data_IF_235042453975
#
_entry.id   IF_235042453975
#
_cell.length_a   1.000
_cell.length_b   1.000
_cell.length_c   1.000
_cell.angle_alpha   90.00
_cell.angle_beta   90.00
_cell.angle_gamma   90.00
#
_symmetry.space_group_name_H-M   'P 1'
#
loop_
_entity.id
_entity.type
_entity.pdbx_description
1 polymer ?
#
# COMPACT_ATOMS: atom_id res chain seq x y z
N UNK A 1 31.26 -4.03 -9.86
CA UNK A 1 30.29 -4.84 -9.30
C UNK A 1 30.22 -3.88 -7.63
N UNK A 2 28.54 -3.52 -7.75
CA UNK A 2 28.08 -3.08 -6.57
C UNK A 2 27.60 -4.18 -5.09
N UNK A 3 27.70 -4.23 -4.67
CA UNK A 3 26.95 -5.14 -3.70
C UNK A 3 25.58 -4.55 -4.07
N UNK A 4 24.62 -5.85 -3.69
CA UNK A 4 23.23 -5.33 -3.49
C UNK A 4 23.11 -4.62 -2.26
N UNK A 5 22.18 -3.65 -2.63
CA UNK A 5 22.05 -2.79 -1.31
C UNK A 5 20.46 -2.75 -1.25
N UNK A 6 20.22 -2.50 -0.16
CA UNK A 6 18.40 -2.40 0.50
C UNK A 6 18.35 -1.47 1.27
N UNK A 7 17.38 -0.53 0.74
CA UNK A 7 16.99 0.73 1.21
C UNK A 7 15.22 0.45 2.00
N UNK A 8 15.26 0.26 3.35
CA UNK A 8 14.38 -0.07 4.32
C UNK A 8 13.87 1.28 4.69
N UNK A 9 12.48 1.74 4.17
CA UNK A 9 11.52 3.05 4.77
C UNK A 9 10.80 2.30 5.68
N UNK A 10 10.54 2.63 6.54
CA UNK A 10 9.67 2.21 8.00
C UNK A 10 8.49 3.26 7.83
N UNK A 11 7.48 3.53 7.89
CA UNK A 11 6.37 4.83 7.59
C UNK A 11 7.11 6.04 7.28
N UNK A 12 7.43 5.79 6.42
CA UNK A 12 8.41 7.38 5.70
C UNK A 12 7.55 8.47 5.66
N UNK A 13 5.85 8.10 5.06
CA UNK A 13 4.89 9.48 5.15
C UNK A 13 4.15 9.64 6.47
N UNK A 14 4.95 9.13 7.25
CA UNK A 14 4.26 9.16 8.71
C UNK A 14 4.73 10.98 9.30
N UNK A 15 3.31 11.97 9.31
CA UNK A 15 3.75 13.18 10.13
C UNK A 15 3.30 13.97 8.41
N UNK A 16 3.14 13.77 7.33
CA UNK A 16 3.23 14.20 6.21
C UNK A 16 1.64 14.66 5.90
N UNK A 17 1.26 16.04 5.34
CA UNK A 17 -0.07 15.78 4.86
C UNK A 17 -0.36 15.83 3.68
N UNK A 18 -0.95 15.68 2.98
CA UNK A 18 -1.13 15.10 1.52
C UNK A 18 -0.32 15.26 0.53
N UNK A 19 0.04 16.31 0.81
CA UNK A 19 1.02 17.24 -0.69
C UNK A 19 2.43 16.24 0.00
N UNK A 20 2.63 16.12 1.26
CA UNK A 20 3.78 15.70 0.75
C UNK A 20 4.06 14.37 0.93
N UNK A 21 2.97 13.32 1.24
CA UNK A 21 2.94 11.95 1.30
C UNK A 21 2.77 11.72 -0.63
N UNK A 22 1.91 12.71 -1.03
CA UNK A 22 2.23 12.39 -2.98
C UNK A 22 3.59 12.57 -3.70
N UNK A 23 3.95 13.50 -2.86
CA UNK A 23 5.57 13.90 -2.98
C UNK A 23 6.56 12.66 -3.22
N UNK A 24 6.27 12.12 -2.07
CA UNK A 24 6.99 11.04 -1.33
C UNK A 24 7.15 10.03 -2.10
N UNK A 25 5.51 9.31 -2.74
CA UNK A 25 5.03 8.51 -3.24
C UNK A 25 5.60 8.36 -4.61
N UNK A 26 5.93 9.80 -5.12
CA UNK A 26 6.19 9.86 -6.73
C UNK A 26 7.82 9.56 -6.45
N UNK A 27 8.61 10.19 -5.69
CA UNK A 27 10.16 10.16 -5.62
C UNK A 27 10.28 8.78 -5.32
N UNK A 28 9.76 7.72 -4.65
CA UNK A 28 9.75 5.67 -4.49
C UNK A 28 9.10 5.51 -5.74
N UNK A 29 8.07 6.39 -6.80
CA UNK A 29 8.04 5.65 -8.00
C UNK A 29 9.17 5.71 -8.96
N UNK A 30 9.74 6.59 -9.14
CA UNK A 30 11.15 6.90 -9.36
C UNK A 30 12.02 6.39 -9.40
N UNK A 31 11.83 6.27 -8.14
CA UNK A 31 13.30 5.29 -7.49
C UNK A 31 12.78 3.68 -8.18
N UNK A 32 11.70 2.88 -8.19
CA UNK A 32 11.49 2.14 -8.34
C UNK A 32 11.81 1.45 -9.67
N UNK A 33 11.42 2.60 -10.75
CA UNK A 33 11.63 2.58 -11.88
C UNK A 33 13.33 2.51 -12.42
N UNK A 34 13.70 2.91 -11.53
CA UNK A 34 15.67 2.99 -11.82
C UNK A 34 16.01 1.74 -11.23
N UNK A 35 16.78 1.21 -12.70
CA UNK A 35 16.81 -0.27 -12.79
C UNK A 35 18.81 -0.02 -11.56
N UNK A 36 19.40 1.18 -11.47
CA UNK A 36 20.04 1.15 -10.80
C UNK A 36 20.04 1.62 -9.50
N UNK A 37 18.92 1.66 -9.19
CA UNK A 37 18.41 1.77 -7.72
C UNK A 37 18.63 0.53 -6.71
N UNK A 38 18.97 0.75 -5.36
CA UNK A 38 18.77 -0.27 -4.76
C UNK A 38 17.44 -1.19 -4.33
N UNK A 39 17.37 -2.10 -3.99
CA UNK A 39 15.83 -2.82 -4.09
C UNK A 39 15.13 -1.67 -2.47
N UNK A 40 13.84 -1.45 -2.75
CA UNK A 40 13.06 -1.20 -1.85
C UNK A 40 12.36 -1.66 -0.90
N UNK A 41 12.23 -1.94 0.51
CA UNK A 41 11.31 -2.75 1.27
C UNK A 41 10.40 -1.09 1.99
N UNK A 42 9.09 -1.09 1.99
CA UNK A 42 8.26 0.18 1.98
C UNK A 42 7.49 -0.95 3.36
N UNK A 43 7.42 -0.06 4.24
CA UNK A 43 6.51 -0.56 5.69
C UNK A 43 5.77 0.51 5.89
N UNK A 44 4.37 0.05 5.63
CA UNK A 44 3.33 0.90 5.65
C UNK A 44 1.84 0.62 6.41
N UNK A 45 0.89 1.35 6.88
CA UNK A 45 -0.09 0.86 7.48
C UNK A 45 -1.26 1.47 6.18
N UNK A 46 -0.60 2.27 5.26
CA UNK A 46 -1.78 2.81 4.71
C UNK A 46 -1.34 2.40 3.13
N UNK A 47 -2.27 1.79 2.24
CA UNK A 47 -1.80 1.32 1.03
C UNK A 47 -1.82 2.09 -0.28
N UNK A 48 -2.44 3.28 0.26
CA UNK A 48 -1.96 4.65 -0.42
C UNK A 48 -0.78 4.93 -0.66
N UNK A 49 -0.07 4.60 0.14
CA UNK A 49 1.45 5.05 0.30
C UNK A 49 2.18 4.20 -0.90
N UNK A 50 1.64 3.02 -1.27
CA UNK A 50 2.41 2.12 -1.96
C UNK A 50 2.54 2.61 -3.66
N UNK A 51 3.93 3.14 -3.95
CA UNK A 51 3.83 3.62 -5.46
C UNK A 51 3.67 2.67 -6.30
N UNK A 52 3.27 3.37 -7.54
CA UNK A 52 3.06 2.51 -8.66
C UNK A 52 4.77 1.90 -9.03
N UNK A 53 4.76 0.76 -9.30
CA UNK A 53 6.57 -0.25 -9.97
C UNK A 53 6.73 -0.75 -8.90
N UNK A 54 6.06 -0.71 -7.49
CA UNK A 54 6.08 -2.21 -6.55
C UNK A 54 5.66 -3.54 -7.18
N UNK A 55 6.58 -4.23 -6.56
CA UNK A 55 6.09 -5.82 -7.32
C UNK A 55 5.83 -6.77 -6.67
N UNK A 56 6.15 -6.76 -5.60
CA UNK A 56 5.58 -7.79 -4.32
C UNK A 56 5.10 -6.43 -2.90
N UNK A 57 4.38 -7.44 -2.03
CA UNK A 57 3.67 -7.43 -0.66
C UNK A 57 3.53 -8.63 0.06
N UNK A 58 3.16 -7.69 1.41
CA UNK A 58 2.87 -9.25 2.42
C UNK A 58 2.32 -8.20 3.54
N UNK A 59 1.22 -8.88 3.39
CA UNK A 59 0.17 -8.37 4.69
C UNK A 59 0.53 -9.64 6.11
N UNK A 60 0.20 -8.36 6.75
CA UNK A 60 0.22 -9.32 7.96
C UNK A 60 -0.64 -8.17 9.11
N UNK A 61 -0.73 -9.52 9.71
CA UNK A 61 -2.04 -8.90 11.31
C UNK A 61 -1.50 -9.88 12.16
N UNK A 62 -1.67 -9.60 13.18
CA UNK A 62 -1.67 -10.23 14.53
C UNK A 62 -0.26 -10.97 14.64
N UNK A 63 1.00 -10.36 14.30
CA UNK A 63 2.04 -10.73 14.05
C UNK A 63 1.95 -12.16 12.87
N UNK A 64 0.99 -12.77 12.26
CA UNK A 64 1.29 -13.24 10.94
C UNK A 64 0.90 -12.90 9.83
N UNK A 65 1.61 -13.73 8.51
CA UNK A 65 0.99 -13.15 7.58
C UNK A 65 -0.26 -13.86 6.84
N UNK A 66 -0.80 -12.75 6.44
CA UNK A 66 -2.35 -12.79 5.56
C UNK A 66 -1.98 -13.55 4.46
N UNK A 67 -1.03 -12.76 3.65
CA UNK A 67 -0.88 -13.11 2.25
C UNK A 67 0.79 -12.74 1.67
N UNK A 68 1.32 -13.15 1.09
CA UNK A 68 2.31 -13.01 0.15
C UNK A 68 2.52 -13.08 -1.03
N UNK A 69 3.11 -12.07 -2.17
CA UNK A 69 3.16 -12.86 -3.01
C UNK A 69 3.30 -11.35 -3.66
N UNK A 70 3.08 -11.54 -5.09
CA UNK A 70 2.85 -10.13 -6.61
C UNK A 70 1.69 -9.01 -5.61
N UNK A 71 1.99 -7.94 -6.29
CA UNK A 71 1.46 -7.04 -5.37
C UNK A 71 -0.13 -6.92 -5.76
N UNK A 72 -0.47 -7.49 -7.22
CA UNK A 72 -1.31 -7.85 -7.89
C UNK A 72 -2.49 -8.31 -7.12
N UNK A 73 -1.95 -9.55 -6.86
CA UNK A 73 -2.52 -10.76 -6.33
C UNK A 73 -2.45 -10.52 -4.60
N UNK A 74 -2.16 -10.15 -4.48
CA UNK A 74 -2.35 -9.97 -2.66
C UNK A 74 -2.98 -9.36 -2.54
N UNK A 75 -2.68 -7.51 -2.84
CA UNK A 75 -3.31 -5.77 -2.42
C UNK A 75 -5.06 -6.63 -3.09
N UNK A 76 -5.84 -7.37 -2.49
CA UNK A 76 -6.75 -7.77 -2.77
C UNK A 76 -8.58 -7.22 -1.61
N UNK A 77 -9.14 -6.78 -2.06
CA UNK A 77 -10.66 -6.65 -1.01
C UNK A 77 -10.30 -8.13 0.06
N UNK A 78 -10.03 -9.53 -0.70
CA UNK A 78 -10.32 -10.42 0.65
C UNK A 78 -9.12 -10.59 1.58
N UNK A 79 -7.93 -10.30 1.00
CA UNK A 79 -6.72 -9.89 2.01
C UNK A 79 -6.80 -8.72 2.65
N UNK A 80 -7.07 -8.04 2.70
CA UNK A 80 -7.11 -6.70 3.48
C UNK A 80 -8.06 -6.87 4.42
N UNK A 81 -9.28 -7.44 3.82
CA UNK A 81 -10.43 -7.79 5.06
C UNK A 81 -10.81 -8.58 6.12
N UNK A 82 -9.23 -9.42 5.45
CA UNK A 82 -8.97 -10.46 6.38
C UNK A 82 -7.99 -9.93 7.32
N UNK A 83 -7.47 -9.31 7.26
CA UNK A 83 -6.19 -8.76 7.78
C UNK A 83 -7.01 -7.71 9.13
N UNK A 84 -7.46 -6.79 7.87
CA UNK A 84 -8.64 -5.88 9.26
C UNK A 84 -9.69 -5.95 10.10
N UNK A 85 -10.12 -7.66 9.49
CA UNK A 85 -10.95 -7.72 10.45
C UNK A 85 -12.63 -7.21 10.46
N UNK A 86 -12.76 -6.55 9.03
CA UNK A 86 -13.96 -5.84 8.48
C UNK A 86 -13.72 -5.92 7.27
N UNK A 87 -14.95 -5.64 6.82
CA UNK A 87 -15.50 -5.18 4.76
C UNK A 87 -14.53 -4.24 4.37
N UNK A 88 -13.47 -4.44 3.57
CA UNK A 88 -12.68 -3.50 2.93
C UNK A 88 -12.80 -3.88 1.71
N UNK A 89 -12.99 -2.59 0.97
CA UNK A 89 -13.28 -2.75 -0.42
C UNK A 89 -11.80 -1.99 -1.06
N UNK A 90 -11.05 -2.33 -2.16
CA UNK A 90 -10.12 -1.71 -3.11
C UNK A 90 -10.45 -1.97 -4.23
N UNK A 91 -9.72 -0.38 -4.55
CA UNK A 91 -9.55 0.55 -5.63
C UNK A 91 -8.53 0.43 -6.22
N UNK A 92 -8.07 0.29 -7.67
CA UNK A 92 -6.68 0.75 -8.34
C UNK A 92 -7.67 1.91 -9.55
N UNK A 93 -6.62 2.81 -9.33
CA UNK A 93 -6.53 3.53 -10.14
C UNK A 93 -5.14 4.54 -10.21
N UNK A 94 -4.46 4.64 -11.32
CA UNK A 94 -3.08 4.76 -12.38
C UNK A 94 -2.19 4.15 -11.51
N UNK A 95 -2.33 3.08 -11.16
CA UNK A 95 -1.70 1.81 -10.82
C UNK A 95 -1.40 1.71 -8.93
N UNK A 96 -1.71 2.94 -8.54
CA UNK A 96 -2.31 3.16 -6.78
C UNK A 96 -3.00 1.85 -6.47
N UNK A 97 -3.16 1.60 -4.85
CA UNK A 97 -4.69 1.65 -4.44
C UNK A 97 -4.75 2.17 -3.55
N UNK A 98 -6.09 2.21 -3.33
CA UNK A 98 -7.07 3.11 -2.56
C UNK A 98 -8.04 1.63 -1.67
N UNK A 99 -8.10 1.86 -0.28
CA UNK A 99 -8.73 1.08 0.20
C UNK A 99 -9.87 2.31 1.27
N UNK A 100 -11.20 1.29 1.28
CA UNK A 100 -11.92 2.29 2.52
C UNK A 100 -12.94 0.86 2.86
N UNK A 101 -13.63 1.39 4.01
CA UNK A 101 -14.48 0.03 4.02
C UNK A 101 -15.44 -0.17 3.35
N UNK A 102 -16.09 -1.16 3.02
CA UNK A 102 -16.68 -2.02 2.05
C UNK A 102 -17.97 -0.98 2.51
N UNK A 103 -18.85 -0.67 1.25
CA UNK A 103 -19.98 0.03 1.45
C UNK A 103 -21.25 -1.11 1.41
N UNK A 104 -22.21 -0.88 3.11
CA UNK A 104 -23.10 -1.35 3.72
C UNK A 104 -23.93 -1.06 2.57
N UNK A 105 -25.09 -1.41 2.91
CA UNK A 105 -26.28 -1.12 2.11
C UNK A 105 -26.62 -0.25 2.87
N UNK A 106 -26.97 1.09 2.69
CA UNK A 106 -26.96 2.15 3.51
C UNK A 106 -28.51 2.07 4.10
N UNK A 107 -29.10 2.51 5.39
CA UNK A 107 -30.38 2.51 5.36
C UNK A 107 -30.79 3.82 5.17
N UNK A 108 -32.34 3.98 4.75
CA UNK A 108 -32.89 5.06 4.26
C UNK A 108 -32.80 6.25 5.05
N UNK A 109 -31.96 6.60 5.62
CA UNK A 109 -31.88 7.84 6.29
C UNK A 109 -30.94 9.00 5.92
N UNK A 110 -31.33 10.26 5.80
CA UNK A 110 -30.37 10.92 5.54
C UNK A 110 -30.01 11.22 6.27
N UNK A 111 -28.98 12.05 6.04
CA UNK A 111 -27.86 12.57 7.16
C UNK A 111 -27.16 13.86 6.63
N UNK A 112 -27.21 14.91 7.19
CA UNK A 112 -26.48 15.90 6.67
C UNK A 112 -25.22 16.59 8.12
#
# INVERSE_FOLDING_TARGET
>A
MTDPELLLLDEPAAGLDLGGREELVARLADLAADPDSPALVLVTHHVEEIPPGFSHCLIMAEGQVVAAGLLDDVMTAEHLSAAFGQSIAVDVIDGRYFARRARVRPAHRRRV
#
